data_IF_989217646233
#
_entry.id   IF_989217646233
#
_cell.length_a   1.000
_cell.length_b   1.000
_cell.length_c   1.000
_cell.angle_alpha   90.00
_cell.angle_beta   90.00
_cell.angle_gamma   90.00
#
_symmetry.space_group_name_H-M   'P 1'
#
loop_
_entity.id
_entity.type
_entity.pdbx_description
1 polymer ?
#
# COMPACT_ATOMS: atom_id res chain seq x y z
N UNK A 1 -24.85 3.79 -17.80
CA UNK A 1 -24.87 4.17 -17.38
C UNK A 1 -24.38 3.83 -17.10
N UNK A 2 -24.60 3.83 -17.26
CA UNK A 2 -23.89 3.14 -16.58
C UNK A 2 -23.92 2.71 -15.30
N UNK A 3 -24.66 3.27 -15.31
CA UNK A 3 -24.93 2.66 -14.32
C UNK A 3 -24.16 2.31 -13.42
N UNK A 4 -22.78 2.91 -13.58
CA UNK A 4 -21.38 2.66 -13.38
C UNK A 4 -20.95 3.27 -12.34
N UNK A 5 -21.78 3.81 -11.76
CA UNK A 5 -21.25 4.80 -10.18
C UNK A 5 -21.13 3.94 -9.28
N UNK A 6 -19.38 3.95 -8.82
CA UNK A 6 -18.53 3.56 -7.94
C UNK A 6 -19.62 3.66 -6.38
N UNK A 7 -19.09 2.48 -5.54
CA UNK A 7 -19.84 2.98 -3.79
C UNK A 7 -18.55 3.16 -3.12
N UNK A 8 -18.40 4.63 -2.93
CA UNK A 8 -17.05 4.94 -2.46
C UNK A 8 -17.33 4.34 -1.24
N UNK A 9 -18.32 4.51 -0.37
CA UNK A 9 -18.65 3.98 0.41
C UNK A 9 -17.77 2.33 0.88
N UNK A 10 -18.56 1.76 -0.12
CA UNK A 10 -17.79 0.08 0.08
C UNK A 10 -16.42 0.05 -0.16
N UNK A 11 -16.37 0.73 -1.36
CA UNK A 11 -14.46 0.56 -1.31
C UNK A 11 -14.17 0.88 -0.04
N UNK A 12 -13.92 2.45 0.42
CA UNK A 12 -13.57 2.65 1.38
C UNK A 12 -13.41 1.69 2.68
N UNK A 13 -14.42 1.38 2.97
CA UNK A 13 -14.53 0.24 3.66
C UNK A 13 -13.43 -1.40 3.54
N UNK A 14 -13.28 -1.35 2.26
CA UNK A 14 -12.71 -2.64 1.60
C UNK A 14 -11.19 -2.38 1.83
N UNK A 15 -10.79 -0.55 1.22
CA UNK A 15 -9.95 -0.32 1.21
C UNK A 15 -8.81 -0.23 2.44
N UNK A 16 -9.95 0.01 3.50
CA UNK A 16 -9.16 0.15 4.77
C UNK A 16 -8.85 -1.38 5.40
N UNK A 17 -9.52 -2.76 5.37
CA UNK A 17 -9.02 -3.68 5.60
C UNK A 17 -8.09 -3.90 4.85
N UNK A 18 -7.75 -4.04 3.60
CA UNK A 18 -6.47 -4.11 2.62
C UNK A 18 -5.28 -3.58 3.39
N UNK A 19 -5.32 -2.60 3.86
CA UNK A 19 -4.35 -1.41 4.88
C UNK A 19 -4.71 -1.86 6.09
N UNK A 20 -5.01 -2.38 6.53
CA UNK A 20 -4.89 -3.03 8.00
C UNK A 20 -4.08 -4.26 7.77
N UNK A 21 -4.24 -5.20 7.06
CA UNK A 21 -3.66 -6.60 6.29
C UNK A 21 -2.09 -6.24 6.26
N UNK A 22 -1.83 -5.26 5.22
CA UNK A 22 -0.93 -4.89 4.99
C UNK A 22 0.00 -4.35 6.02
N UNK A 23 -0.64 -3.44 6.93
CA UNK A 23 0.09 -2.94 8.17
C UNK A 23 0.42 -4.04 8.88
N UNK A 24 -0.28 -5.21 8.92
CA UNK A 24 -0.29 -6.53 9.78
C UNK A 24 1.27 -7.16 9.08
N UNK A 25 1.36 -7.03 7.99
CA UNK A 25 2.01 -7.55 7.30
C UNK A 25 3.25 -7.20 7.85
N UNK A 26 3.51 -5.53 7.71
CA UNK A 26 4.51 -5.13 7.56
C UNK A 26 5.16 -5.06 9.10
N UNK A 27 4.58 -5.05 10.27
CA UNK A 27 4.70 -5.36 11.89
C UNK A 27 5.36 -6.61 11.75
N UNK A 28 4.58 -7.76 11.77
CA UNK A 28 5.16 -9.16 11.82
C UNK A 28 6.38 -8.84 10.96
N UNK A 29 6.76 -8.74 10.13
CA UNK A 29 8.33 -8.54 9.05
C UNK A 29 9.03 -7.89 9.80
N UNK A 30 8.94 -6.85 10.13
CA UNK A 30 9.89 -6.04 11.18
C UNK A 30 9.95 -6.54 12.36
N UNK A 31 9.45 -7.69 13.08
CA UNK A 31 9.45 -8.74 14.18
C UNK A 31 10.88 -9.40 13.79
N UNK A 32 11.01 -9.98 12.49
CA UNK A 32 11.42 -11.07 11.97
C UNK A 32 12.47 -10.61 11.87
N UNK A 33 12.93 -9.06 11.21
CA UNK A 33 13.80 -8.02 10.64
C UNK A 33 15.38 -7.60 12.06
N UNK A 34 14.57 -7.64 13.13
CA UNK A 34 14.95 -7.19 14.23
C UNK A 34 16.19 -8.43 15.06
N UNK A 35 14.98 -9.85 14.77
CA UNK A 35 15.58 -10.73 14.82
C UNK A 35 17.27 -11.53 14.06
N UNK A 36 17.07 -10.46 12.83
CA UNK A 36 18.47 -10.87 12.10
C UNK A 36 19.14 -10.36 11.38
N UNK A 37 18.87 -8.85 12.00
CA UNK A 37 19.62 -7.58 11.84
C UNK A 37 20.86 -7.99 12.32
N UNK A 38 22.02 -8.10 11.58
CA UNK A 38 23.35 -7.83 12.02
C UNK A 38 24.14 -6.48 10.90
N UNK A 39 24.18 -5.73 9.85
CA UNK A 39 24.51 -4.98 9.24
C UNK A 39 23.10 -4.02 8.52
N UNK A 40 23.92 -2.76 8.05
CA UNK A 40 22.78 -2.11 7.37
C UNK A 40 22.37 -2.09 5.75
N UNK A 41 23.89 -3.14 5.34
CA UNK A 41 23.16 -3.39 4.08
C UNK A 41 21.92 -4.24 3.85
N UNK A 42 22.05 -5.42 5.06
CA UNK A 42 20.70 -6.43 4.86
C UNK A 42 19.65 -5.62 5.39
N UNK A 43 19.64 -4.62 6.03
CA UNK A 43 18.62 -4.04 6.33
C UNK A 43 18.07 -3.45 4.98
N UNK A 44 18.30 -2.92 4.68
CA UNK A 44 17.68 -1.98 3.20
C UNK A 44 17.67 -3.60 1.82
N UNK A 45 18.05 -4.39 1.94
CA UNK A 45 17.72 -5.30 1.19
C UNK A 45 16.44 -5.92 1.73
N UNK A 46 16.72 -5.75 3.19
CA UNK A 46 14.99 -6.81 3.68
C UNK A 46 14.09 -5.61 3.42
N UNK A 47 13.74 -4.56 3.59
CA UNK A 47 12.66 -3.42 3.39
C UNK A 47 13.00 -3.12 2.13
N UNK A 48 13.75 -3.36 1.45
CA UNK A 48 13.23 -3.86 -0.72
C UNK A 48 12.53 -4.69 -0.64
N UNK A 49 12.82 -5.69 -0.18
CA UNK A 49 11.83 -7.08 -0.18
C UNK A 49 10.32 -7.00 0.45
N UNK A 50 10.14 -6.13 1.72
CA UNK A 50 9.15 -6.09 2.25
C UNK A 50 8.09 -5.04 1.56
N UNK A 51 8.90 -3.87 0.94
CA UNK A 51 8.17 -2.72 0.47
C UNK A 51 7.28 -3.86 -1.21
N UNK A 52 8.06 -3.99 -1.78
CA UNK A 52 7.59 -5.10 -3.21
C UNK A 52 6.84 -5.99 -2.15
N UNK A 53 6.94 -6.97 -1.49
CA UNK A 53 5.76 -7.64 -1.20
C UNK A 53 4.49 -7.03 -0.95
N UNK A 54 4.36 -5.91 -0.05
CA UNK A 54 3.24 -5.27 0.51
C UNK A 54 2.70 -4.76 -0.73
N UNK A 55 3.13 -4.11 -1.39
CA UNK A 55 2.87 -3.72 -3.09
C UNK A 55 2.01 -4.23 -3.45
N UNK A 56 3.20 -6.00 -3.72
CA UNK A 56 2.10 -7.03 -3.94
C UNK A 56 1.01 -7.53 -3.78
N UNK A 57 0.76 -7.41 -2.30
CA UNK A 57 -0.17 -8.12 -2.08
C UNK A 57 -1.45 -6.66 -1.85
N UNK A 58 -1.36 -5.54 -1.60
CA UNK A 58 -2.04 -4.53 -1.76
C UNK A 58 -2.75 -4.67 -3.63
N UNK A 59 -1.76 -4.64 -4.38
CA UNK A 59 -2.65 -4.69 -5.96
C UNK A 59 -3.26 -5.56 -6.33
N UNK A 60 -2.97 -7.08 -5.91
CA UNK A 60 -3.58 -8.10 -5.61
C UNK A 60 -5.35 -8.19 -5.11
N UNK A 61 -5.36 -7.59 -4.16
CA UNK A 61 -6.25 -7.16 -3.22
C UNK A 61 -7.07 -6.28 -4.09
N UNK A 62 -6.80 -5.03 -4.56
CA UNK A 62 -7.41 -4.23 -4.88
C UNK A 62 -7.78 -4.68 -6.46
N UNK A 63 -7.09 -5.66 -7.57
CA UNK A 63 -7.45 -5.73 -8.65
C UNK A 63 -8.78 -6.88 -8.49
N UNK A 64 -8.85 -7.28 -7.34
CA UNK A 64 -10.06 -8.01 -7.11
C UNK A 64 -10.95 -7.14 -6.70
N UNK A 65 -11.08 -6.26 -5.93
CA UNK A 65 -11.94 -5.26 -5.56
C UNK A 65 -12.58 -3.85 -6.98
N UNK A 66 -11.74 -3.95 -7.71
CA UNK A 66 -11.93 -2.73 -9.04
C UNK A 66 -11.11 -3.48 -10.02
N UNK A 67 -11.37 -4.79 -10.29
CA UNK A 67 -11.18 -5.29 -11.67
C UNK A 67 -9.87 -3.92 -13.15
N UNK A 68 -11.10 -2.56 -13.39
CA UNK A 68 -10.61 -2.40 -14.09
C UNK A 68 -9.88 -0.78 -13.82
N UNK A 69 -9.62 -1.02 -12.73
CA UNK A 69 -8.73 0.24 -12.29
C UNK A 69 -6.90 -0.14 -12.35
N UNK A 70 -6.64 0.98 -13.04
CA UNK A 70 -4.77 0.92 -13.37
C UNK A 70 -4.31 1.30 -11.99
N UNK A 71 -2.85 1.16 -12.03
CA UNK A 71 -2.02 1.12 -10.99
C UNK A 71 -1.24 2.69 -11.07
N UNK A 72 -0.98 3.38 -10.00
CA UNK A 72 0.58 3.86 -10.10
C UNK A 72 1.03 3.72 -8.36
N UNK A 73 1.92 2.87 -8.39
CA UNK A 73 2.92 2.16 -7.88
C UNK A 73 4.13 2.61 -6.99
N UNK A 74 4.91 3.26 -5.86
CA UNK A 74 6.30 3.61 -5.78
C UNK A 74 7.17 2.40 -6.05
N UNK A 75 6.90 1.41 -6.29
CA UNK A 75 8.07 0.13 -6.23
C UNK A 75 7.90 -0.44 -7.56
N UNK A 76 7.37 0.20 -8.39
CA UNK A 76 7.30 0.04 -9.78
C UNK A 76 6.77 -1.38 -10.27
N UNK A 77 5.63 -1.86 -9.57
CA UNK A 77 4.76 -3.47 -9.33
C UNK A 77 3.59 -2.42 -10.51
N UNK A 78 3.23 -1.43 -10.48
CA UNK A 78 2.12 -0.78 -11.29
C UNK A 78 2.91 -0.11 -12.75
N UNK A 79 1.94 0.74 -13.20
CA UNK A 79 2.29 1.51 -14.84
C UNK A 79 0.93 2.52 -14.42
N UNK A 80 1.67 4.06 -14.96
CA UNK A 80 0.58 4.90 -15.36
C UNK A 80 -0.09 4.06 -16.66
N UNK A 81 -1.62 4.14 -16.23
CA UNK A 81 -2.22 3.45 -17.08
C UNK A 81 -3.40 4.27 -17.66
N UNK A 82 -4.00 4.69 -18.77
CA UNK A 82 -4.63 5.30 -19.54
C UNK A 82 -6.06 5.31 -18.85
N UNK A 83 -6.53 4.13 -17.96
CA UNK A 83 -7.73 4.24 -16.92
C UNK A 83 -8.57 5.40 -16.65
N UNK A 84 -9.68 5.18 -16.83
CA UNK A 84 -10.68 6.37 -15.94
C UNK A 84 -10.17 5.93 -14.51
N UNK A 85 -10.23 4.81 -13.88
CA UNK A 85 -9.79 5.00 -12.44
C UNK A 85 -8.22 4.27 -12.27
N UNK A 86 -7.69 4.77 -11.40
CA UNK A 86 -6.29 4.79 -11.29
C UNK A 86 -6.05 4.58 -9.27
N UNK A 87 -5.50 3.66 -8.68
CA UNK A 87 -4.94 3.35 -8.03
C UNK A 87 -3.92 4.09 -6.86
N UNK A 88 -3.73 4.94 -6.36
CA UNK A 88 -2.15 5.57 -6.43
C UNK A 88 -1.84 4.94 -4.93
N UNK A 89 -0.81 3.98 -4.92
CA UNK A 89 -0.07 3.18 -3.68
C UNK A 89 1.44 3.76 -3.04
N UNK A 90 1.09 4.20 -1.60
CA UNK A 90 2.69 3.69 -1.09
C UNK A 90 2.65 2.50 -0.08
N UNK A 91 3.01 1.53 -0.14
CA UNK A 91 3.13 0.65 0.15
C UNK A 91 3.26 1.21 1.85
N UNK A 92 4.44 1.50 2.43
CA UNK A 92 5.31 1.95 3.27
C UNK A 92 6.23 3.03 3.14
N UNK A 93 5.31 4.53 4.33
CA UNK A 93 5.42 5.59 4.19
C UNK A 93 6.10 6.14 5.13
N UNK A 94 7.72 6.34 4.69
CA UNK A 94 8.43 6.29 6.19
C UNK A 94 8.97 5.51 6.16
N UNK A 95 9.80 5.12 5.43
CA UNK A 95 11.05 3.68 5.34
C UNK A 95 11.99 3.72 6.46
N UNK A 96 12.83 4.78 6.20
CA UNK A 96 13.43 5.53 7.52
C UNK A 96 13.19 4.80 9.02
N UNK A 97 11.95 5.53 9.31
CA UNK A 97 11.51 5.09 10.25
C UNK A 97 11.13 3.59 10.38
N UNK A 98 10.73 3.00 9.94
CA UNK A 98 10.23 1.84 9.57
C UNK A 98 12.18 0.62 9.83
N UNK A 99 12.91 1.59 9.49
CA UNK A 99 14.87 0.11 9.42
C UNK A 99 14.67 0.84 10.78
N UNK A 100 14.25 1.82 11.89
CA UNK A 100 14.94 1.61 12.53
C UNK A 100 14.10 1.64 14.03
N UNK A 101 12.57 1.17 13.46
CA UNK A 101 11.95 0.88 14.58
C UNK A 101 11.43 2.21 14.75
N UNK A 102 10.96 3.00 14.60
CA UNK A 102 10.71 4.36 15.12
C UNK A 102 9.27 4.60 14.41
N UNK A 103 8.12 5.02 14.85
CA UNK A 103 7.22 5.54 14.44
C UNK A 103 7.20 7.21 14.32
N UNK A 104 6.23 7.58 13.51
CA UNK A 104 5.16 6.84 12.58
C UNK A 104 5.89 5.94 11.09
N UNK A 105 5.02 5.09 10.71
CA UNK A 105 4.90 4.78 9.41
C UNK A 105 3.62 4.39 9.30
N UNK A 106 3.42 4.36 7.32
CA UNK A 106 2.06 4.53 6.86
C UNK A 106 2.09 3.45 5.81
N UNK A 107 0.79 2.78 5.35
CA UNK A 107 0.36 2.63 4.56
C UNK A 107 -0.49 3.45 3.58
N UNK A 108 0.06 3.71 2.12
CA UNK A 108 -1.00 4.89 2.06
C UNK A 108 -1.80 4.32 0.84
N UNK A 109 -3.00 4.39 0.39
CA UNK A 109 -3.66 4.06 -0.72
C UNK A 109 -4.92 4.97 -1.18
N UNK A 110 -4.60 5.37 -2.00
CA UNK A 110 -5.77 6.39 -3.16
C UNK A 110 -6.08 5.66 -3.85
N UNK A 111 -8.14 6.25 -4.49
CA UNK A 111 -8.39 6.12 -5.87
C UNK A 111 -8.80 7.64 -6.37
N UNK A 112 -8.24 7.57 -7.51
CA UNK A 112 -8.64 8.73 -8.18
C UNK A 112 -9.09 8.68 -9.50
N UNK A 113 -10.04 9.68 -10.14
CA UNK A 113 -10.47 9.51 -11.69
C UNK A 113 -9.44 10.42 -12.51
N UNK A 114 -10.09 10.19 -13.77
CA UNK A 114 -9.19 11.51 -14.38
C UNK A 114 -8.60 12.94 -14.08
N UNK A 115 -10.11 13.39 -12.94
CA UNK A 115 -10.22 14.48 -12.75
C UNK A 115 -9.67 15.03 -11.38
N UNK A 116 -10.10 13.79 -10.39
CA UNK A 116 -9.89 14.18 -9.31
C UNK A 116 -10.09 12.95 -7.94
N UNK A 117 -9.34 13.46 -7.02
CA UNK A 117 -9.27 11.83 -5.76
C UNK A 117 -10.77 11.83 -5.10
N UNK A 118 -10.76 10.76 -5.37
CA UNK A 118 -12.36 10.17 -4.76
C UNK A 118 -12.19 9.24 -3.63
N UNK A 119 -10.87 9.08 -3.00
CA UNK A 119 -11.21 8.13 -2.27
C UNK A 119 -9.50 8.51 -1.05
N UNK A 120 -9.37 8.48 -0.31
CA UNK A 120 -7.85 8.34 -0.08
C UNK A 120 -7.75 7.60 1.63
N UNK A 121 -7.07 6.68 2.01
CA UNK A 121 -6.56 6.13 3.06
C UNK A 121 -5.68 6.27 3.36
N UNK A 122 -5.30 6.55 4.71
CA UNK A 122 -3.57 6.35 5.52
C UNK A 122 -4.10 5.50 6.69
N UNK A 123 -3.02 4.45 6.78
CA UNK A 123 -3.23 3.89 7.96
C UNK A 123 -1.66 3.84 8.41
N UNK A 124 -1.82 5.04 9.92
CA UNK A 124 0.00 4.89 10.55
C UNK A 124 -0.58 3.64 11.20
N UNK A 125 0.70 3.26 11.52
CA UNK A 125 1.55 1.92 12.68
C UNK A 125 1.95 2.87 13.08
N UNK A 126 1.50 2.05 14.62
CA UNK A 126 3.13 2.12 15.76
C UNK A 126 3.42 1.20 16.65
N UNK A 127 4.28 1.07 16.98
CA UNK A 127 5.44 -0.07 17.00
C UNK A 127 4.97 -0.97 18.35
#
# INVERSE_FOLDING_TARGET
>A
MNGMELDLAYLCKEVREIARASATFLKEERRKFDRNLVEEKSAHNYVSYVDKESERQIIEALSTLLPEAGFIAEEGSGSLTDEEYCWVIDPLDGTSNYIHDIAPYCVSIALRNRKELLLGCLLYTSP
#
